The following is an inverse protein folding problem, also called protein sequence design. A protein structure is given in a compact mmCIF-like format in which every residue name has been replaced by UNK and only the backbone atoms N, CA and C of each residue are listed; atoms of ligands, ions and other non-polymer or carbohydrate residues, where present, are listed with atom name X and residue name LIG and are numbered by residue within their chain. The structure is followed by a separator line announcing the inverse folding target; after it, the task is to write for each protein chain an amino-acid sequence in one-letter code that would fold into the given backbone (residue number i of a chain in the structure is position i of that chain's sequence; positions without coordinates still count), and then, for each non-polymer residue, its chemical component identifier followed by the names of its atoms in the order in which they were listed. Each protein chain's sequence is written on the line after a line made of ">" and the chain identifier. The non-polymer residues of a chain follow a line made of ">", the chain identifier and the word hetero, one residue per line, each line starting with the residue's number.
data_IF_107787099765
#
_entry.id   IF_107787099765
#
_cell.length_a   1.000
_cell.length_b   1.000
_cell.length_c   1.000
_cell.angle_alpha   90.00
_cell.angle_beta   90.00
_cell.angle_gamma   90.00
#
_symmetry.space_group_name_H-M   'P 1'
#
loop_
_entity.id
_entity.type
_entity.pdbx_description
1 polymer ?
#
# COMPACT_ATOMS: atom_id res chain seq x y z
N UNK A 1 -4.87 19.43 20.02
CA UNK A 1 -4.56 19.46 18.79
C UNK A 1 -5.64 18.72 18.09
N UNK A 2 -6.38 18.87 16.78
CA UNK A 2 -7.13 18.06 16.14
C UNK A 2 -5.98 16.77 15.86
N UNK A 3 -6.23 15.79 15.55
CA UNK A 3 -5.28 14.47 15.62
C UNK A 3 -5.77 14.11 13.74
N UNK A 4 -4.13 14.61 12.74
CA UNK A 4 -4.39 14.85 11.56
C UNK A 4 -4.16 13.09 11.22
N UNK A 5 -5.12 12.30 11.32
CA UNK A 5 -5.51 11.05 10.89
C UNK A 5 -6.45 10.73 9.74
N UNK A 6 -6.28 9.65 9.10
CA UNK A 6 -7.35 9.10 8.02
C UNK A 6 -6.95 8.00 7.12
N UNK A 7 -8.06 7.54 6.02
CA UNK A 7 -7.35 6.39 5.77
C UNK A 7 -6.85 6.77 4.47
N UNK A 8 -6.25 5.12 4.03
CA UNK A 8 -5.34 5.44 2.95
C UNK A 8 -4.09 6.32 2.64
N UNK A 9 -4.66 7.50 1.95
CA UNK A 9 -3.45 8.31 2.11
C UNK A 9 -4.02 9.69 2.26
N UNK A 10 -5.07 9.60 2.94
CA UNK A 10 -5.46 10.79 3.44
C UNK A 10 -4.93 11.38 4.67
N UNK A 11 -4.20 10.79 5.10
CA UNK A 11 -3.16 10.89 6.89
C UNK A 11 -2.89 12.50 6.00
N UNK A 12 -2.23 13.39 7.44
CA UNK A 12 -1.75 14.51 7.68
C UNK A 12 -2.96 15.89 7.27
N UNK A 13 -4.33 15.76 6.81
CA UNK A 13 -4.87 16.33 6.76
C UNK A 13 -5.50 16.79 8.02
N UNK A 14 -5.95 18.02 8.27
CA UNK A 14 -6.43 19.03 9.56
C UNK A 14 -7.48 17.70 9.80
N UNK A 15 -7.21 17.44 11.16
CA UNK A 15 -8.61 16.41 11.78
C UNK A 15 -8.67 15.15 11.43
N UNK A 16 -9.72 14.56 12.32
CA UNK A 16 -9.86 13.29 11.77
C UNK A 16 -10.47 12.74 10.96
N UNK A 17 -10.30 11.72 9.71
CA UNK A 17 -11.16 11.54 8.82
C UNK A 17 -12.16 10.74 8.82
N UNK A 18 -13.23 10.25 9.10
CA UNK A 18 -13.95 9.01 9.56
C UNK A 18 -14.76 8.53 8.62
N UNK A 19 -14.97 9.35 7.48
CA UNK A 19 -15.74 9.05 6.19
C UNK A 19 -14.81 9.34 4.63
N UNK A 20 -14.81 8.44 3.97
CA UNK A 20 -14.48 8.77 2.70
C UNK A 20 -14.58 7.66 1.25
N UNK A 21 -16.10 8.60 0.52
CA UNK A 21 -16.27 8.05 -0.55
C UNK A 21 -15.93 8.35 -1.74
N UNK A 22 -15.38 7.50 -2.80
CA UNK A 22 -15.06 7.96 -3.99
C UNK A 22 -16.45 8.33 -5.07
N UNK A 23 -16.48 9.69 -5.99
CA UNK A 23 -17.52 9.70 -6.77
C UNK A 23 -18.43 8.91 -7.19
N UNK A 24 -17.59 7.63 -7.72
CA UNK A 24 -18.27 6.51 -8.19
C UNK A 24 -18.74 5.46 -7.38
N UNK A 25 -18.54 5.73 -5.82
CA UNK A 25 -18.91 4.59 -4.82
C UNK A 25 -18.50 3.15 -5.08
N UNK A 26 -17.05 2.94 -5.68
CA UNK A 26 -16.39 1.54 -5.76
C UNK A 26 -15.32 1.75 -4.80
N UNK A 27 -15.27 3.07 -4.04
CA UNK A 27 -14.47 2.42 -2.51
C UNK A 27 -15.38 3.47 -2.08
N UNK A 28 -15.48 2.88 -0.77
CA UNK A 28 -16.05 3.59 0.20
C UNK A 28 -15.18 2.75 1.79
N UNK A 29 -15.19 4.18 2.51
CA UNK A 29 -14.33 4.27 3.78
C UNK A 29 -15.47 4.73 4.80
N UNK A 30 -15.30 3.73 6.06
CA UNK A 30 -15.96 4.53 7.10
C UNK A 30 -15.49 4.12 8.56
N UNK A 31 -15.33 4.75 9.22
CA UNK A 31 -14.67 4.15 10.65
C UNK A 31 -16.17 3.62 11.80
N UNK A 32 -15.94 2.63 11.82
CA UNK A 32 -16.42 1.93 12.36
C UNK A 32 -16.61 1.96 14.23
N UNK A 33 -15.86 2.40 14.52
CA UNK A 33 -15.62 2.36 16.26
C UNK A 33 -14.09 3.05 16.56
N UNK A 34 -14.43 4.43 17.26
CA UNK A 34 -12.75 4.12 18.07
C UNK A 34 -12.44 4.37 19.69
N UNK A 35 -11.48 3.54 19.87
CA UNK A 35 -11.44 3.03 21.08
C UNK A 35 -9.60 3.73 21.56
N UNK A 36 -9.79 4.27 22.74
CA UNK A 36 -8.75 4.41 23.61
C UNK A 36 -7.97 2.97 24.08
N UNK A 37 -7.22 2.76 23.51
CA UNK A 37 -5.98 1.85 23.57
C UNK A 37 -5.06 2.23 24.56
N UNK A 38 -4.18 1.61 25.75
CA UNK A 38 -2.98 1.79 25.76
C UNK A 38 -2.33 0.32 25.42
N UNK A 39 -1.89 0.62 24.03
CA UNK A 39 -0.88 -0.53 23.25
C UNK A 39 0.48 -0.04 23.01
N UNK A 40 1.17 -0.35 23.22
CA UNK A 40 2.86 -0.61 22.98
C UNK A 40 2.80 -0.38 21.67
N UNK A 41 3.00 0.70 20.77
CA UNK A 41 3.64 0.67 19.13
C UNK A 41 4.32 -0.30 18.99
N UNK A 42 4.96 -1.36 18.41
CA UNK A 42 5.80 -2.10 18.22
C UNK A 42 5.67 -1.83 16.44
N UNK A 43 6.81 -1.87 15.80
CA UNK A 43 7.08 -1.61 14.38
C UNK A 43 6.82 -3.34 14.23
N UNK A 44 6.17 -3.55 13.21
CA UNK A 44 5.90 -5.19 12.82
C UNK A 44 7.36 -5.92 12.79
N UNK A 45 7.92 -5.76 11.92
CA UNK A 45 9.58 -6.03 11.80
C UNK A 45 11.28 -5.22 12.27
N UNK A 46 12.05 -5.76 12.47
CA UNK A 46 13.48 -4.68 11.53
C UNK A 46 13.18 -4.34 10.12
N UNK A 47 12.85 -3.07 10.42
CA UNK A 47 13.31 -2.78 8.97
C UNK A 47 14.58 -2.86 8.12
N UNK A 48 14.20 -3.04 6.71
CA UNK A 48 15.58 -3.02 6.00
C UNK A 48 16.17 -1.71 6.02
N UNK A 49 17.08 -0.67 6.63
CA UNK A 49 17.59 0.63 6.65
C UNK A 49 18.02 0.37 4.97
N UNK A 50 17.35 1.66 4.82
CA UNK A 50 17.70 1.88 2.44
C UNK A 50 17.50 3.30 2.30
N UNK A 51 18.50 4.22 1.44
CA UNK A 51 18.73 5.54 1.43
C UNK A 51 17.09 5.42 0.60
N UNK A 52 16.65 6.59 -0.01
CA UNK A 52 15.78 7.23 -0.66
C UNK A 52 15.57 6.82 -1.91
N UNK A 53 17.29 6.83 -2.76
CA UNK A 53 17.33 6.30 -4.09
C UNK A 53 17.20 4.64 -4.05
N UNK A 54 17.90 4.02 -3.09
CA UNK A 54 17.78 2.81 -3.07
C UNK A 54 15.95 2.63 -2.91
N UNK A 55 15.38 3.11 -1.96
CA UNK A 55 13.52 2.57 -2.30
C UNK A 55 12.87 3.19 -4.07
N UNK A 56 13.43 4.18 -4.36
CA UNK A 56 12.51 4.42 -5.42
C UNK A 56 13.08 3.51 -6.57
N UNK A 57 14.39 3.16 -6.64
CA UNK A 57 15.03 2.34 -7.58
C UNK A 57 14.08 0.84 -6.90
N UNK A 58 13.84 0.34 -6.39
CA UNK A 58 13.05 -1.16 -5.94
C UNK A 58 11.75 -1.10 -5.84
N UNK A 59 10.89 0.18 -6.00
CA UNK A 59 9.53 0.66 -6.47
C UNK A 59 8.94 0.57 -7.88
N UNK A 60 10.49 0.83 -8.53
CA UNK A 60 10.26 0.71 -10.14
C UNK A 60 10.48 -0.27 -10.63
N UNK A 61 11.52 -1.25 -10.12
CA UNK A 61 11.22 -3.00 -10.13
C UNK A 61 10.16 -3.53 -9.88
N UNK A 62 9.70 -3.16 -8.66
CA UNK A 62 8.12 -3.79 -7.99
C UNK A 62 6.98 -3.68 -9.45
N UNK A 63 6.61 -2.06 -9.93
CA UNK A 63 6.05 -1.63 -10.95
C UNK A 63 6.49 -2.49 -12.26
N UNK A 64 7.34 -3.25 -12.11
CA UNK A 64 8.11 -3.68 -13.71
C UNK A 64 7.22 -4.85 -13.42
N UNK A 65 7.52 -5.51 -12.31
CA UNK A 65 7.91 -6.94 -11.72
C UNK A 65 7.25 -6.91 -10.43
N UNK A 66 6.30 -7.00 -10.10
CA UNK A 66 5.60 -7.53 -9.12
C UNK A 66 6.23 -8.78 -8.23
N UNK A 67 6.66 -9.86 -8.99
CA UNK A 67 7.53 -11.04 -8.59
C UNK A 67 8.71 -11.04 -8.38
N UNK A 68 9.52 -9.99 -7.64
CA UNK A 68 11.27 -9.91 -7.90
C UNK A 68 11.57 -11.39 -7.93
N UNK A 69 12.78 -12.12 -8.50
CA UNK A 69 13.27 -13.58 -8.38
C UNK A 69 13.15 -13.84 -7.31
N UNK A 70 12.17 -14.78 -6.50
CA UNK A 70 11.51 -15.77 -5.60
C UNK A 70 12.63 -17.05 -5.93
N UNK A 71 13.92 -17.34 -5.55
CA UNK A 71 14.63 -18.15 -5.90
C UNK A 71 14.05 -19.74 -6.22
N UNK A 72 12.91 -19.88 -5.62
CA UNK A 72 12.30 -20.79 -5.83
C UNK A 72 10.56 -20.97 -6.35
N UNK A 73 10.57 -20.40 -7.46
CA UNK A 73 9.23 -20.21 -8.21
C UNK A 73 9.87 -20.48 -9.78
N UNK A 74 9.34 -21.60 -10.30
CA UNK A 74 9.70 -21.48 -11.86
C UNK A 74 9.13 -20.41 -12.45
N UNK A 75 10.57 -20.70 -13.95
CA UNK A 75 10.05 -18.98 -14.36
C UNK A 75 8.60 -18.84 -15.35
N UNK A 76 8.31 -19.96 -15.62
CA UNK A 76 7.16 -20.13 -16.69
C UNK A 76 5.77 -19.55 -15.90
N UNK A 77 5.51 -19.89 -14.38
CA UNK A 77 4.54 -19.47 -13.65
C UNK A 77 4.64 -17.90 -13.40
N UNK A 78 5.96 -17.53 -13.09
CA UNK A 78 6.12 -16.20 -12.50
C UNK A 78 5.83 -15.46 -13.85
N UNK A 79 6.43 -15.49 -15.12
CA UNK A 79 5.88 -15.10 -16.56
C UNK A 79 4.41 -14.96 -16.51
N UNK A 80 3.68 -16.41 -16.59
CA UNK A 80 2.11 -16.02 -16.50
C UNK A 80 1.60 -15.00 -15.29
N UNK A 81 1.57 -15.14 -13.92
CA UNK A 81 1.62 -13.88 -12.92
C UNK A 81 2.18 -13.12 -13.48
N UNK A 82 2.94 -12.31 -14.14
CA UNK A 82 3.36 -10.94 -14.43
C UNK A 82 2.58 -10.82 -15.67
N UNK A 83 2.31 -11.74 -16.87
CA UNK A 83 0.91 -11.13 -17.82
C UNK A 83 -0.01 -11.06 -17.18
N UNK A 84 -0.80 -11.56 -16.47
CA UNK A 84 -2.19 -11.69 -15.56
C UNK A 84 -1.91 -10.18 -15.06
N UNK A 85 -1.36 -10.15 -14.04
CA UNK A 85 -0.86 -8.35 -13.47
C UNK A 85 -0.91 -7.68 -14.50
N UNK A 86 -0.31 -7.13 -15.52
CA UNK A 86 -0.50 -6.30 -16.79
C UNK A 86 -2.32 -6.03 -17.39
N UNK A 87 -3.04 -7.47 -17.07
CA UNK A 87 -3.74 -7.50 -17.48
C UNK A 87 -4.99 -6.56 -16.35
N UNK A 88 -4.91 -7.22 -15.18
CA UNK A 88 -6.05 -6.69 -14.21
C UNK A 88 -5.63 -5.50 -13.88
N UNK A 89 -4.44 -4.72 -14.06
CA UNK A 89 -3.82 -3.26 -13.78
C UNK A 89 -4.05 -2.22 -14.94
N UNK A 90 -5.07 -2.11 -15.67
CA UNK A 90 -4.45 -1.09 -16.95
C UNK A 90 -3.94 -0.16 -16.35
N UNK A 91 -2.87 0.60 -16.88
CA UNK A 91 -1.91 1.67 -16.87
C UNK A 91 -3.09 2.68 -16.92
N UNK A 92 -3.39 3.24 -15.82
CA UNK A 92 -3.95 4.69 -16.01
C UNK A 92 -3.23 5.38 -16.25
N UNK A 93 -4.09 5.93 -17.25
CA UNK A 93 -3.90 7.10 -18.57
C UNK A 93 -4.02 8.27 -18.11
#
# INVERSE_FOLDING_TARGET
>A
MPISEGPYRFKGLTGLILQVNGEKNYHSFNAIGIEKKKVEIKPFSKGIPVTGEQYLKKRDEFKNNPYPERKNFPKDKRDQMIKAFKKEVPLES
#
